data_IF_707842501431
#
_entry.id   IF_707842501431
#
_cell.length_a   1.000
_cell.length_b   1.000
_cell.length_c   1.000
_cell.angle_alpha   90.00
_cell.angle_beta   90.00
_cell.angle_gamma   90.00
#
_symmetry.space_group_name_H-M   'P 1'
#
loop_
_entity.id
_entity.type
_entity.pdbx_description
1 polymer ?
#
# COMPACT_ATOMS: atom_id res chain seq x y z
N UNK A 1 18.17 43.72 22.46
CA UNK A 1 18.57 44.38 24.04
C UNK A 1 16.77 44.56 24.58
N UNK A 2 15.77 43.82 24.17
CA UNK A 2 14.58 44.51 24.21
C UNK A 2 13.87 43.04 24.40
N UNK A 3 14.28 42.47 25.34
CA UNK A 3 13.87 41.17 25.83
C UNK A 3 14.09 40.39 27.11
N UNK A 4 14.71 41.33 28.20
CA UNK A 4 14.86 40.92 29.42
C UNK A 4 13.76 41.97 30.61
N UNK A 5 13.04 42.58 30.15
CA UNK A 5 11.90 43.54 30.45
C UNK A 5 10.96 42.59 30.81
N UNK A 6 10.49 41.32 30.42
CA UNK A 6 9.16 40.57 29.96
C UNK A 6 9.18 39.18 31.49
N UNK A 7 10.31 39.35 31.99
CA UNK A 7 10.41 37.87 33.23
C UNK A 7 10.33 36.51 32.26
N UNK A 8 10.47 36.18 31.18
CA UNK A 8 10.27 35.15 30.03
C UNK A 8 11.86 34.38 30.79
N UNK A 9 11.18 33.14 31.59
CA UNK A 9 12.98 32.21 31.25
C UNK A 9 13.19 31.61 30.26
N UNK A 10 14.96 31.42 30.11
CA UNK A 10 15.28 31.02 29.66
C UNK A 10 15.00 30.29 28.45
N UNK A 11 14.42 28.78 28.96
CA UNK A 11 13.56 27.89 28.09
C UNK A 11 12.68 28.37 27.07
N UNK A 12 11.90 29.49 27.56
CA UNK A 12 10.44 30.01 26.91
C UNK A 12 11.15 31.14 26.13
N UNK A 13 12.17 31.74 25.85
CA UNK A 13 13.12 32.15 24.83
C UNK A 13 13.32 31.55 23.90
N UNK A 14 14.48 30.38 24.32
CA UNK A 14 14.39 29.11 23.60
C UNK A 14 13.66 28.56 22.88
N UNK A 15 12.38 28.41 23.20
CA UNK A 15 11.25 27.83 22.63
C UNK A 15 10.69 28.73 21.95
N UNK A 16 10.46 30.09 21.88
CA UNK A 16 9.75 31.07 21.08
C UNK A 16 10.79 30.98 20.28
N UNK A 17 12.13 30.92 19.89
CA UNK A 17 13.18 31.56 18.90
C UNK A 17 12.97 29.80 18.04
N UNK A 18 12.96 28.49 18.72
CA UNK A 18 12.73 27.85 17.56
C UNK A 18 11.39 27.18 16.88
N UNK A 19 10.53 27.59 17.70
CA UNK A 19 8.95 28.09 17.12
C UNK A 19 9.25 29.03 16.07
N UNK A 20 9.61 30.35 16.13
CA UNK A 20 9.93 31.35 14.87
C UNK A 20 10.85 30.85 13.99
N UNK A 21 11.89 30.13 14.14
CA UNK A 21 12.64 29.24 13.21
C UNK A 21 12.45 28.54 12.47
N UNK A 22 11.06 27.71 13.12
CA UNK A 22 10.59 26.17 12.38
C UNK A 22 8.99 27.26 11.56
N UNK A 23 8.15 27.87 11.85
CA UNK A 23 7.83 28.90 11.17
C UNK A 23 8.01 29.67 9.85
N UNK A 24 9.54 30.25 10.23
CA UNK A 24 10.25 30.75 9.11
C UNK A 24 10.22 29.53 8.07
N UNK A 25 10.35 28.46 8.57
CA UNK A 25 11.23 27.47 7.90
C UNK A 25 9.87 26.78 6.97
N UNK A 26 8.61 26.46 7.89
CA UNK A 26 7.81 26.19 7.14
C UNK A 26 7.33 27.38 6.23
N UNK A 27 7.04 28.34 6.30
CA UNK A 27 7.12 29.88 5.35
C UNK A 27 8.01 29.95 4.55
N UNK A 28 8.58 29.07 4.35
CA UNK A 28 9.68 29.49 3.21
C UNK A 28 9.70 28.30 1.99
N UNK A 29 9.15 26.97 2.87
CA UNK A 29 9.24 25.73 2.55
C UNK A 29 7.66 25.60 1.78
N UNK A 30 7.08 26.35 2.35
CA UNK A 30 5.54 26.61 1.35
C UNK A 30 5.32 26.88 0.44
N UNK A 31 6.83 28.49 0.45
CA UNK A 31 6.56 29.57 -0.48
C UNK A 31 7.80 29.10 -1.66
N UNK A 32 8.56 27.86 -1.52
CA UNK A 32 9.39 27.23 -2.37
C UNK A 32 8.67 26.17 -2.86
N UNK A 33 8.13 25.50 -2.13
CA UNK A 33 7.63 23.93 -3.20
C UNK A 33 5.66 23.78 -2.85
N UNK A 34 5.27 25.13 -3.95
CA UNK A 34 3.86 24.80 -4.21
C UNK A 34 4.80 25.01 -6.30
N UNK A 35 4.27 24.07 -6.40
CA UNK A 35 4.47 23.42 -8.25
C UNK A 35 2.85 24.19 -8.37
N UNK A 36 3.48 25.72 -9.05
CA UNK A 36 2.37 26.12 -9.52
C UNK A 36 1.63 25.52 -10.58
N UNK A 37 0.36 25.03 -10.21
CA UNK A 37 -0.17 24.31 -11.26
C UNK A 37 -0.40 25.04 -12.88
N UNK A 38 0.21 25.87 -13.13
CA UNK A 38 0.49 26.88 -14.05
C UNK A 38 1.14 25.39 -14.63
N UNK A 39 0.69 24.67 -15.89
CA UNK A 39 1.47 24.56 -17.03
C UNK A 39 2.35 25.43 -18.03
N UNK A 40 3.75 25.41 -17.91
CA UNK A 40 4.50 26.61 -17.90
C UNK A 40 4.81 26.52 -19.76
N UNK A 41 3.93 26.92 -20.45
CA UNK A 41 3.83 27.15 -21.70
C UNK A 41 4.91 27.30 -22.87
N UNK A 42 6.04 28.52 -21.84
CA UNK A 42 7.53 28.60 -22.45
C UNK A 42 8.10 29.52 -21.14
N UNK A 43 9.17 28.90 -21.29
CA UNK A 43 10.53 29.07 -20.50
C UNK A 43 11.39 30.06 -20.89
N UNK A 44 11.36 31.28 -20.50
CA UNK A 44 12.39 32.56 -21.21
C UNK A 44 14.06 31.95 -20.31
N UNK A 45 14.55 31.76 -21.01
CA UNK A 45 16.31 31.53 -20.83
C UNK A 45 16.65 32.92 -20.66
N UNK A 46 17.70 32.80 -19.11
CA UNK A 46 18.80 33.78 -19.05
C UNK A 46 19.78 34.25 -19.91
N UNK A 47 19.35 35.39 -20.27
CA UNK A 47 20.43 36.00 -21.39
C UNK A 47 20.30 35.82 -22.98
N UNK A 48 19.28 35.44 -23.15
CA UNK A 48 18.48 35.12 -24.85
C UNK A 48 17.84 35.88 -24.74
N UNK A 49 17.63 37.12 -26.13
CA UNK A 49 16.80 38.08 -26.35
C UNK A 49 15.38 38.09 -26.27
N UNK A 50 14.65 38.46 -26.16
CA UNK A 50 12.96 38.01 -26.18
C UNK A 50 12.54 38.09 -27.41
N UNK A 51 13.19 37.07 -28.16
CA UNK A 51 12.89 36.08 -29.32
C UNK A 51 13.19 34.59 -29.10
N UNK A 52 14.16 34.58 -28.12
CA UNK A 52 14.35 33.35 -28.13
C UNK A 52 13.60 32.29 -26.52
N UNK A 53 12.54 32.28 -27.15
CA UNK A 53 11.45 31.33 -26.48
C UNK A 53 11.19 30.08 -26.50
N UNK A 54 11.68 28.97 -25.58
CA UNK A 54 10.90 27.51 -25.49
C UNK A 54 10.16 27.19 -25.72
N UNK A 55 9.28 27.07 -26.87
CA UNK A 55 8.17 26.17 -26.16
C UNK A 55 7.75 24.33 -25.78
N UNK A 56 7.14 24.60 -24.74
CA UNK A 56 7.22 23.15 -24.56
C UNK A 56 5.61 22.61 -24.50
N UNK A 57 5.87 21.46 -25.56
CA UNK A 57 4.58 20.96 -26.06
C UNK A 57 4.36 19.87 -24.21
N UNK A 58 3.03 20.87 -24.31
CA UNK A 58 2.42 19.32 -23.21
C UNK A 58 1.35 18.82 -23.52
N UNK A 59 1.45 18.07 -24.83
CA UNK A 59 0.90 17.20 -25.64
C UNK A 59 1.45 15.86 -24.90
N UNK A 60 0.99 14.80 -24.71
CA UNK A 60 1.31 13.60 -24.26
C UNK A 60 2.05 13.32 -25.05
N UNK A 61 3.66 13.05 -25.45
CA UNK A 61 4.44 12.38 -26.58
C UNK A 61 3.67 10.89 -27.19
N UNK A 62 3.28 10.40 -25.79
CA UNK A 62 2.31 9.43 -26.09
C UNK A 62 1.07 8.80 -26.38
N UNK A 63 0.52 10.05 -26.84
CA UNK A 63 -1.00 10.25 -27.45
C UNK A 63 -1.22 8.90 -28.03
N UNK A 64 -1.99 7.63 -27.96
CA UNK A 64 -2.49 6.89 -28.89
C UNK A 64 -3.01 7.23 -30.25
N UNK A 65 -2.62 7.43 -31.37
CA UNK A 65 -3.63 7.84 -32.06
C UNK A 65 -4.78 7.85 -32.59
N UNK A 66 -5.88 8.58 -32.41
CA UNK A 66 -7.16 8.56 -32.50
C UNK A 66 -7.52 6.91 -33.77
N UNK A 67 -8.28 6.18 -32.76
CA UNK A 67 -8.39 5.43 -33.77
C UNK A 67 -9.84 5.37 -33.99
N UNK A 68 -9.93 5.81 -35.25
CA UNK A 68 -11.30 5.79 -35.88
C UNK A 68 -12.20 4.64 -35.82
N UNK A 69 -13.01 4.96 -34.96
CA UNK A 69 -14.43 4.23 -34.41
C UNK A 69 -15.02 3.52 -35.50
N UNK A 70 -15.03 4.07 -37.02
CA UNK A 70 -15.66 3.29 -38.64
C UNK A 70 -14.42 3.07 -38.87
N UNK A 71 -14.66 1.86 -39.25
CA UNK A 71 -13.39 1.31 -40.74
C UNK A 71 -13.75 2.33 -41.99
N UNK A 72 -12.89 2.62 -42.28
CA UNK A 72 -12.76 3.24 -43.71
C UNK A 72 -13.13 2.14 -45.25
N UNK A 73 -14.37 1.82 -45.54
CA UNK A 73 -14.28 1.21 -46.46
C UNK A 73 -13.35 1.95 -47.94
N UNK A 74 -12.70 1.09 -48.66
CA UNK A 74 -12.51 1.76 -49.92
C UNK A 74 -13.33 1.19 -50.68
N UNK A 75 -14.35 2.33 -51.06
CA UNK A 75 -15.30 1.99 -52.69
C UNK A 75 -14.61 2.44 -53.74
N UNK A 76 -14.42 1.20 -54.52
CA UNK A 76 -13.86 1.12 -55.53
C UNK A 76 -14.78 1.73 -56.95
N UNK A 77 -14.70 2.86 -57.17
CA UNK A 77 -15.59 3.56 -58.16
C UNK A 77 -15.47 2.61 -59.75
N UNK A 78 -14.29 2.32 -60.10
CA UNK A 78 -13.97 1.67 -60.96
C UNK A 78 -13.54 0.43 -61.39
N UNK A 79 -15.31 -0.31 -60.75
CA UNK A 79 -15.12 -2.09 -61.37
C UNK A 79 -15.77 -2.35 -62.81
N UNK A 80 -14.55 -3.70 -62.83
CA UNK A 80 -14.82 -3.96 -64.62
C UNK A 80 -15.38 -5.40 -64.48
N UNK A 81 -16.42 -5.61 -65.20
CA UNK A 81 -17.06 -7.08 -65.04
C UNK A 81 -16.54 -8.20 -64.75
N UNK A 82 -17.16 -9.02 -63.95
CA UNK A 82 -16.49 -10.22 -63.57
C UNK A 82 -16.05 -11.26 -64.85
N UNK A 83 -16.66 -11.11 -65.49
CA UNK A 83 -15.99 -12.30 -66.74
C UNK A 83 -15.01 -11.07 -68.25
N UNK A 84 -14.98 -10.02 -67.82
CA UNK A 84 -14.29 -9.00 -68.61
C UNK A 84 -12.34 -9.56 -68.10
N UNK A 85 -12.09 -9.72 -69.43
CA UNK A 85 -10.19 -9.56 -69.70
C UNK A 85 -9.82 -8.83 -68.61
N UNK A 86 -8.46 -9.48 -68.51
CA UNK A 86 -7.21 -8.67 -67.85
C UNK A 86 -6.59 -7.17 -68.55
N UNK A 87 -7.51 -6.21 -68.42
CA UNK A 87 -6.86 -5.14 -68.86
C UNK A 87 -5.44 -5.01 -68.69
N UNK A 88 -4.32 -3.94 -69.05
CA UNK A 88 -3.34 -3.49 -69.05
C UNK A 88 -3.07 -3.00 -67.50
N UNK A 89 -4.16 -2.24 -67.08
CA UNK A 89 -4.19 -1.77 -65.90
C UNK A 89 -4.06 -2.59 -65.21
N UNK A 90 -4.69 -3.61 -64.87
CA UNK A 90 -4.97 -4.91 -63.69
C UNK A 90 -3.24 -4.97 -63.34
N UNK A 91 -2.51 -4.85 -63.77
CA UNK A 91 -0.97 -5.31 -63.27
C UNK A 91 -0.68 -4.21 -62.04
N UNK A 92 -0.26 -2.78 -62.41
CA UNK A 92 -0.35 -1.66 -61.58
C UNK A 92 -0.83 -1.56 -60.58
N UNK A 93 -2.49 -1.99 -60.55
CA UNK A 93 -3.73 -1.79 -59.58
C UNK A 93 -3.24 -3.38 -58.10
N UNK A 94 -2.94 -4.99 -58.96
CA UNK A 94 -2.20 -5.60 -58.15
C UNK A 94 -1.59 -4.70 -57.36
N UNK A 95 -0.10 -4.26 -57.97
CA UNK A 95 0.83 -4.06 -56.68
C UNK A 95 0.55 -2.89 -55.85
N UNK A 96 -0.63 -1.96 -56.04
CA UNK A 96 -0.41 -1.04 -55.29
C UNK A 96 -1.46 -1.76 -53.93
N UNK A 97 -2.41 -2.76 -54.22
CA UNK A 97 -3.18 -3.82 -53.45
C UNK A 97 -2.44 -4.59 -52.23
N UNK A 98 -1.68 -5.15 -53.17
CA UNK A 98 -0.41 -6.05 -52.89
C UNK A 98 0.53 -5.06 -51.53
N UNK A 99 0.91 -4.06 -52.14
CA UNK A 99 1.28 -2.90 -51.35
C UNK A 99 0.85 -2.63 -49.95
N UNK A 100 -0.63 -2.27 -49.75
CA UNK A 100 -1.60 -1.79 -48.93
C UNK A 100 -1.72 -3.15 -48.09
N UNK A 101 -1.89 -4.45 -48.92
CA UNK A 101 -2.32 -5.70 -47.73
C UNK A 101 -0.92 -6.18 -47.04
N UNK A 102 0.07 -6.06 -47.28
CA UNK A 102 1.44 -6.34 -47.07
C UNK A 102 1.72 -5.38 -46.04
N UNK A 103 1.32 -4.11 -46.26
CA UNK A 103 1.79 -3.12 -44.62
C UNK A 103 0.95 -3.31 -43.89
N UNK A 104 -0.75 -3.21 -44.37
CA UNK A 104 -1.26 -3.93 -43.14
C UNK A 104 -1.42 -4.95 -42.02
N UNK A 105 -0.56 -6.15 -42.82
CA UNK A 105 -0.12 -7.42 -42.12
C UNK A 105 0.85 -6.89 -41.13
N UNK A 106 2.08 -6.16 -41.91
CA UNK A 106 3.25 -5.94 -40.91
C UNK A 106 2.69 -5.17 -40.01
N UNK A 107 1.97 -4.04 -39.98
CA UNK A 107 1.59 -3.09 -38.72
C UNK A 107 0.61 -4.08 -38.20
N UNK A 108 -0.08 -5.15 -38.18
CA UNK A 108 -1.07 -5.98 -37.21
C UNK A 108 0.23 -6.75 -36.38
N UNK A 109 1.24 -7.43 -37.17
CA UNK A 109 2.29 -7.98 -36.31
C UNK A 109 3.14 -7.45 -35.76
N UNK A 110 3.52 -6.31 -35.94
CA UNK A 110 4.51 -5.47 -35.21
C UNK A 110 3.23 -4.78 -33.53
N UNK A 111 1.79 -4.54 -34.17
CA UNK A 111 1.06 -4.06 -33.19
C UNK A 111 1.11 -5.34 -32.21
N UNK A 112 0.59 -6.55 -32.47
CA UNK A 112 1.04 -7.86 -31.77
C UNK A 112 2.11 -8.18 -30.80
N UNK A 113 3.41 -7.93 -31.49
CA UNK A 113 4.45 -8.26 -31.04
C UNK A 113 4.77 -7.16 -29.96
N UNK A 114 4.76 -5.48 -29.72
CA UNK A 114 4.42 -5.22 -28.95
C UNK A 114 3.56 -4.77 -27.69
N UNK A 115 2.66 -6.03 -27.97
CA UNK A 115 1.21 -5.86 -26.83
C UNK A 115 1.75 -6.79 -26.26
N UNK A 116 2.49 -8.56 -26.48
CA UNK A 116 3.21 -9.14 -25.84
C UNK A 116 3.94 -8.60 -24.82
N UNK A 117 5.23 -7.89 -25.95
CA UNK A 117 6.46 -7.98 -24.66
C UNK A 117 5.61 -7.03 -23.72
N UNK A 118 4.79 -6.40 -23.93
CA UNK A 118 3.84 -5.25 -22.75
C UNK A 118 4.16 -5.92 -21.64
N UNK A 119 3.33 -7.07 -22.37
CA UNK A 119 2.14 -8.36 -21.16
C UNK A 119 3.35 -9.05 -20.62
N UNK A 120 4.74 -9.30 -21.34
CA UNK A 120 5.63 -10.10 -20.49
C UNK A 120 6.47 -9.17 -19.41
N UNK A 121 6.50 -8.18 -19.56
CA UNK A 121 7.25 -6.81 -18.70
C UNK A 121 6.66 -6.74 -17.91
N UNK A 122 5.09 -6.82 -18.19
CA UNK A 122 3.84 -5.78 -16.66
C UNK A 122 4.08 -7.69 -15.65
N UNK A 123 3.61 -8.92 -16.50
CA UNK A 123 4.12 -10.30 -15.77
C UNK A 123 5.29 -10.38 -15.04
N UNK A 124 6.38 -10.12 -15.37
CA UNK A 124 7.95 -10.00 -15.06
C UNK A 124 7.89 -8.80 -14.10
N UNK A 125 7.79 -7.89 -13.88
CA UNK A 125 7.69 -6.82 -12.89
C UNK A 125 6.71 -7.06 -11.84
N UNK A 126 5.36 -7.70 -12.10
CA UNK A 126 4.73 -8.50 -11.26
C UNK A 126 5.07 -9.49 -10.15
N UNK A 127 6.07 -10.42 -10.95
CA UNK A 127 6.46 -11.31 -10.39
C UNK A 127 8.04 -10.78 -9.70
N UNK A 128 8.60 -9.99 -9.73
CA UNK A 128 9.55 -9.48 -9.02
C UNK A 128 8.66 -8.96 -7.86
N UNK A 129 8.02 -7.75 -7.83
CA UNK A 129 7.21 -7.25 -6.67
C UNK A 129 6.77 -8.08 -5.91
N UNK A 130 5.75 -8.96 -6.29
CA UNK A 130 5.24 -10.16 -5.22
C UNK A 130 6.58 -11.14 -4.62
N UNK A 131 7.99 -11.07 -5.68
CA UNK A 131 9.01 -12.06 -4.53
C UNK A 131 9.25 -10.82 -3.47
N UNK A 132 9.57 -9.79 -4.11
CA UNK A 132 10.21 -8.83 -2.57
C UNK A 132 9.13 -8.81 -1.68
N UNK A 133 8.09 -8.72 -2.44
CA UNK A 133 7.04 -8.54 -0.82
C UNK A 133 6.63 -9.76 -0.07
N UNK A 134 7.41 -10.69 -0.61
CA UNK A 134 6.67 -12.03 0.08
C UNK A 134 8.27 -12.27 1.01
N UNK A 135 9.17 -11.38 0.72
CA UNK A 135 10.61 -11.42 1.52
C UNK A 135 10.79 -10.70 2.43
N UNK A 136 9.98 -9.22 2.53
CA UNK A 136 9.36 -8.69 3.40
C UNK A 136 8.80 -8.63 4.22
N UNK A 137 7.50 -9.66 4.09
CA UNK A 137 6.43 -9.98 5.01
C UNK A 137 7.42 -11.37 5.51
N UNK A 138 8.14 -11.65 5.47
CA UNK A 138 8.81 -12.85 6.33
C UNK A 138 9.54 -12.59 7.31
N UNK A 139 10.74 -11.52 6.88
CA UNK A 139 11.53 -10.53 7.74
C UNK A 139 10.87 -9.24 8.50
N UNK A 140 9.23 -9.13 8.36
CA UNK A 140 8.25 -8.26 8.99
C UNK A 140 7.81 -9.51 10.35
N UNK A 141 7.49 -10.19 9.66
CA UNK A 141 7.21 -11.41 10.46
C UNK A 141 7.92 -12.08 11.80
N UNK A 142 9.15 -12.10 11.54
CA UNK A 142 10.24 -12.34 12.68
C UNK A 142 10.27 -11.58 12.97
N UNK A 143 10.38 -10.25 12.88
CA UNK A 143 10.46 -8.79 13.35
C UNK A 143 9.50 -8.56 14.41
N UNK A 144 8.22 -8.72 13.88
CA UNK A 144 7.01 -8.66 14.89
C UNK A 144 6.99 -9.77 16.15
N UNK A 145 7.10 -10.95 15.40
CA UNK A 145 7.37 -11.85 16.31
C UNK A 145 8.41 -11.55 17.88
N UNK A 146 9.42 -11.10 17.45
CA UNK A 146 10.60 -10.51 18.37
C UNK A 146 10.29 -9.60 18.95
N UNK A 147 9.23 -8.60 18.57
CA UNK A 147 8.60 -7.12 19.17
C UNK A 147 7.59 -7.86 20.21
N UNK A 148 6.81 -8.78 19.88
CA UNK A 148 5.86 -9.24 20.58
C UNK A 148 6.44 -10.52 21.62
N UNK A 149 7.46 -11.00 21.60
CA UNK A 149 8.28 -11.41 22.87
C UNK A 149 9.28 -10.96 23.57
N UNK A 150 9.73 -9.74 23.50
CA UNK A 150 10.12 -8.71 23.84
C UNK A 150 9.59 -7.91 24.99
N UNK A 151 7.93 -7.41 24.40
CA UNK A 151 7.42 -7.05 25.29
C UNK A 151 6.44 -7.69 26.13
N UNK A 152 5.74 -8.81 25.72
CA UNK A 152 5.27 -10.10 26.78
C UNK A 152 6.79 -10.36 27.73
N UNK A 153 7.95 -10.22 27.67
CA UNK A 153 9.27 -10.34 28.49
C UNK A 153 9.14 -9.24 29.69
N UNK A 154 8.53 -8.39 29.18
CA UNK A 154 8.94 -6.74 30.05
C UNK A 154 7.83 -6.61 30.77
N UNK A 155 6.69 -7.01 30.18
CA UNK A 155 4.98 -7.58 31.03
C UNK A 155 5.38 -8.56 31.71
N UNK A 156 5.94 -9.61 31.81
CA UNK A 156 6.53 -10.67 32.71
C UNK A 156 7.04 -10.17 34.11
N UNK A 157 8.18 -9.28 33.73
CA UNK A 157 9.09 -9.10 34.34
C UNK A 157 8.45 -7.46 35.45
N UNK A 158 7.55 -7.15 34.80
CA UNK A 158 6.95 -6.06 35.49
C UNK A 158 6.44 -6.56 36.36
N UNK A 159 4.90 -7.52 35.47
CA UNK A 159 4.48 -8.25 37.15
C UNK A 159 5.32 -9.21 38.11
N UNK A 160 6.32 -9.46 37.43
CA UNK A 160 7.59 -10.24 38.97
C UNK A 160 7.83 -9.50 39.61
N UNK A 161 8.30 -8.36 39.15
CA UNK A 161 8.61 -7.34 40.04
C UNK A 161 7.92 -6.71 41.30
N UNK A 162 6.12 -6.76 40.91
CA UNK A 162 5.02 -6.76 41.77
C UNK A 162 4.47 -7.58 42.69
N UNK A 163 5.17 -9.09 42.64
CA UNK A 163 4.69 -10.28 42.60
C UNK A 163 6.31 -10.59 43.57
N UNK A 164 7.46 -10.32 43.48
CA UNK A 164 8.25 -10.29 44.50
C UNK A 164 8.15 -9.01 45.40
N UNK A 165 7.61 -9.01 46.50
CA UNK A 165 8.08 -8.43 47.39
C UNK A 165 9.07 -8.98 48.12
N UNK A 166 10.20 -10.32 47.72
CA UNK A 166 11.12 -10.32 49.10
C UNK A 166 12.32 -10.27 48.09
N UNK A 167 12.96 -9.39 48.90
CA UNK A 167 14.91 -9.32 47.96
C UNK A 167 15.20 -10.63 47.99
N UNK A 168 16.27 -10.66 47.18
CA UNK A 168 17.52 -11.56 47.43
C UNK A 168 18.22 -12.06 48.18
N UNK A 169 17.73 -12.03 49.32
CA UNK A 169 18.73 -11.84 50.51
C UNK A 169 18.55 -13.24 51.36
N UNK A 170 17.68 -14.01 50.71
CA UNK A 170 16.95 -15.43 51.73
C UNK A 170 15.86 -15.35 52.92
N UNK A 171 15.29 -13.72 52.95
CA UNK A 171 14.16 -13.65 53.58
C UNK A 171 13.10 -14.94 53.15
N UNK A 172 12.43 -15.38 52.05
CA UNK A 172 11.54 -15.88 51.57
C UNK A 172 11.80 -17.13 52.48
N UNK A 173 13.03 -18.14 52.43
CA UNK A 173 13.39 -19.23 53.40
C UNK A 173 13.16 -18.93 54.51
N UNK A 174 13.74 -17.69 55.49
CA UNK A 174 13.53 -17.57 56.58
C UNK A 174 11.81 -17.29 57.08
N UNK A 175 10.94 -17.20 56.10
CA UNK A 175 9.60 -16.67 56.40
C UNK A 175 8.89 -18.28 56.26
N UNK A 176 9.61 -18.67 54.84
CA UNK A 176 8.86 -20.32 54.56
C UNK A 176 9.11 -21.35 55.95
N UNK A 177 9.96 -21.30 56.44
CA UNK A 177 10.61 -21.67 57.90
C UNK A 177 9.94 -21.93 58.93
N UNK A 178 9.38 -20.38 59.25
CA UNK A 178 8.50 -19.54 60.37
C UNK A 178 7.05 -20.23 59.84
N UNK A 179 6.24 -20.71 58.88
CA UNK A 179 4.97 -20.75 58.82
C UNK A 179 4.70 -22.35 58.75
N UNK A 180 4.01 -22.47 59.92
CA UNK A 180 3.34 -24.04 60.66
C UNK A 180 2.47 -24.61 59.37
N UNK A 181 2.46 -25.89 59.25
CA UNK A 181 1.83 -26.76 57.93
C UNK A 181 0.92 -26.50 57.86
N UNK A 182 -0.24 -26.28 59.04
CA UNK A 182 -0.91 -26.35 58.82
C UNK A 182 -2.54 -25.03 58.25
N UNK A 183 -1.28 -23.97 58.43
CA UNK A 183 -1.95 -22.91 57.97
C UNK A 183 -1.60 -22.65 56.38
N UNK A 184 -0.45 -23.13 55.93
CA UNK A 184 -0.67 -23.82 54.46
C UNK A 184 -1.34 -24.55 53.80
N UNK A 185 -2.23 -25.70 54.61
CA UNK A 185 -3.03 -26.54 53.70
C UNK A 185 -4.38 -26.02 53.96
N UNK A 186 -4.28 -25.30 54.76
CA UNK A 186 -6.02 -23.94 54.70
C UNK A 186 -6.04 -23.26 53.83
N UNK A 187 -4.47 -22.37 53.42
CA UNK A 187 -4.31 -21.54 52.36
C UNK A 187 -4.86 -22.46 51.26
N UNK A 188 -4.36 -23.55 50.69
CA UNK A 188 -3.89 -24.37 50.02
C UNK A 188 -5.20 -24.94 49.29
N UNK A 189 -6.32 -25.33 50.26
CA UNK A 189 -7.86 -25.48 50.52
C UNK A 189 -8.77 -24.31 49.84
N UNK A 190 -8.24 -22.78 50.48
CA UNK A 190 -8.86 -21.77 50.23
C UNK A 190 -8.46 -21.47 48.62
N UNK A 191 -7.43 -21.75 48.39
CA UNK A 191 -7.11 -21.46 46.84
C UNK A 191 -7.25 -22.42 45.89
N UNK A 192 -7.71 -23.56 45.94
CA UNK A 192 -8.44 -24.77 45.47
C UNK A 192 -9.94 -24.38 45.45
N UNK A 193 -10.85 -23.82 46.57
CA UNK A 193 -11.84 -23.48 45.66
C UNK A 193 -12.01 -22.26 45.33
N UNK A 194 -11.23 -21.49 45.51
CA UNK A 194 -10.97 -20.27 44.70
C UNK A 194 -11.04 -19.91 42.88
N UNK A 195 -10.03 -21.49 42.87
CA UNK A 195 -9.48 -21.46 41.55
C UNK A 195 -10.88 -22.30 41.08
N UNK A 196 -11.46 -23.02 41.81
CA UNK A 196 -12.64 -24.14 41.32
C UNK A 196 -14.09 -23.22 40.98
N UNK A 197 -13.84 -21.71 41.75
CA UNK A 197 -14.78 -20.93 41.23
C UNK A 197 -14.77 -20.21 40.02
N UNK A 198 -13.34 -19.54 40.14
CA UNK A 198 -12.77 -18.92 39.00
C UNK A 198 -12.99 -19.96 37.26
N UNK A 199 -12.51 -21.48 37.50
CA UNK A 199 -12.82 -22.05 36.29
C UNK A 199 -14.07 -22.25 35.87
N UNK A 200 -15.24 -22.42 36.82
CA UNK A 200 -16.72 -22.31 36.24
C UNK A 200 -16.95 -20.79 35.99
N UNK A 201 -16.91 -19.64 36.12
CA UNK A 201 -17.09 -18.98 35.62
C UNK A 201 -16.04 -18.24 34.72
N UNK A 202 -15.31 -19.30 34.13
CA UNK A 202 -14.31 -18.86 32.73
C UNK A 202 -14.90 -19.97 31.97
N UNK A 203 -15.56 -21.02 32.55
CA UNK A 203 -16.51 -22.04 31.97
C UNK A 203 -18.00 -21.36 31.15
N UNK A 204 -18.55 -20.26 32.44
CA UNK A 204 -19.93 -19.55 31.79
C UNK A 204 -19.17 -18.65 31.23
N UNK A 205 -18.38 -17.58 30.56
CA UNK A 205 -18.09 -16.93 29.95
C UNK A 205 -17.66 -17.34 28.55
N UNK A 206 -17.00 -18.62 28.37
CA UNK A 206 -17.10 -19.84 27.14
C UNK A 206 -18.24 -19.74 26.34
N UNK A 207 -19.58 -20.35 26.88
CA UNK A 207 -20.55 -20.32 26.21
C UNK A 207 -21.86 -19.69 25.86
N UNK A 208 -20.94 -17.79 25.58
CA UNK A 208 -21.88 -17.02 25.03
C UNK A 208 -20.95 -16.25 24.13
N UNK A 209 -20.24 -16.50 23.57
CA UNK A 209 -19.31 -15.62 22.19
C UNK A 209 -19.58 -16.68 20.94
N UNK A 210 -20.63 -16.34 20.42
CA UNK A 210 -21.08 -16.25 18.62
C UNK A 210 -20.00 -15.81 17.92
N UNK A 211 -18.63 -16.52 17.76
CA UNK A 211 -17.84 -15.76 16.89
C UNK A 211 -18.16 -15.57 15.49
N UNK A 212 -17.39 -14.55 14.72
CA UNK A 212 -17.65 -13.47 13.66
C UNK A 212 -17.88 -14.79 12.19
N UNK A 213 -16.91 -15.86 12.55
CA UNK A 213 -16.91 -17.17 11.91
C UNK A 213 -18.03 -17.99 11.54
N UNK A 214 -19.03 -18.30 12.87
CA UNK A 214 -19.99 -19.05 13.17
C UNK A 214 -21.04 -18.15 12.28
N UNK A 215 -21.21 -16.89 12.19
CA UNK A 215 -22.02 -15.87 11.35
C UNK A 215 -21.35 -16.09 9.81
N UNK A 216 -20.88 -16.04 9.50
CA UNK A 216 -20.29 -16.28 8.20
C UNK A 216 -20.74 -17.70 7.45
N UNK A 217 -20.90 -18.42 8.09
CA UNK A 217 -20.98 -20.25 7.32
C UNK A 217 -22.28 -19.85 6.26
N UNK A 218 -22.16 -19.92 5.20
CA UNK A 218 -23.40 -20.25 4.06
C UNK A 218 -24.36 -21.44 4.23
N UNK A 219 -24.05 -21.93 5.19
CA UNK A 219 -25.27 -23.00 6.05
C UNK A 219 -26.49 -22.59 6.51
N UNK A 220 -26.49 -21.02 6.75
CA UNK A 220 -27.44 -19.97 7.39
C UNK A 220 -28.36 -19.43 6.65
N UNK A 221 -28.02 -19.13 5.50
CA UNK A 221 -28.83 -18.73 4.40
C UNK A 221 -29.63 -19.66 3.69
N UNK A 222 -30.77 -20.12 4.26
CA UNK A 222 -31.46 -20.48 3.80
C UNK A 222 -32.63 -19.60 2.61
N UNK A 223 -32.24 -19.84 0.96
CA UNK A 223 -32.66 -19.57 0.42
C UNK A 223 -34.44 -20.21 0.53
N UNK A 224 -35.55 -19.64 0.92
CA UNK A 224 -36.89 -20.01 0.37
C UNK A 224 -37.26 -19.29 -1.14
N UNK A 225 -37.24 -20.57 -2.00
CA UNK A 225 -37.90 -20.38 -3.50
C UNK A 225 -39.44 -19.84 -2.97
N UNK A 226 -39.79 -18.63 -3.88
CA UNK A 226 -41.46 -18.81 -3.18
C UNK A 226 -41.82 -19.29 -4.52
N UNK A 227 -42.42 -19.97 -4.63
CA UNK A 227 -43.18 -21.13 -5.81
C UNK A 227 -44.31 -20.04 -6.10
N UNK A 228 -44.78 -19.73 -7.31
CA UNK A 228 -45.81 -19.28 -7.87
C UNK A 228 -46.76 -17.99 -7.19
#
# INVERSE_FOLDING_TARGET
MLAIESGMTMEEINKCSLAASNAWADECMAKAIVPSKANVQAVAIRGSGPSDKLTVNTAPSDAQPLVKTRPEFEKVWNTYGSSAGSGSCSIPIYYKHRRIEMARLEKMDKDHAALEEATEFQAKREAAIAADEAATEKKRAKRQKRKDAKAKSEQLKKEADGINKFGSDGSFLEMMAKMDPKVLEEEARKAKEAAAAAAKEAAAAKASTITPSQMSSEQNISIRDVED
#
